data_IF_420753896801
#
_entry.id   IF_420753896801
#
_cell.length_a   1.000
_cell.length_b   1.000
_cell.length_c   1.000
_cell.angle_alpha   90.00
_cell.angle_beta   90.00
_cell.angle_gamma   90.00
#
_symmetry.space_group_name_H-M   'P 1'
#
loop_
_entity.id
_entity.type
_entity.pdbx_description
1 polymer ?
2 non-polymer ?
3 water ?
#
# COMPACT_ATOMS: atom_id res chain seq x y z
N UNK A 1 -27.19 18.54 -0.11
CA UNK A 1 -28.17 17.61 -0.69
C UNK A 1 -27.57 16.24 -0.90
N UNK A 2 -28.18 15.21 -0.31
CA UNK A 2 -27.68 13.86 -0.44
C UNK A 2 -27.82 13.33 -1.87
N UNK A 3 -28.81 13.83 -2.59
CA UNK A 3 -29.08 13.38 -3.94
C UNK A 3 -28.11 13.88 -4.99
N UNK A 4 -27.40 14.95 -4.68
CA UNK A 4 -26.42 15.52 -5.61
C UNK A 4 -25.07 15.67 -4.93
N UNK A 5 -24.86 14.89 -3.88
CA UNK A 5 -23.64 14.97 -3.08
C UNK A 5 -22.43 14.38 -3.80
N UNK A 6 -21.37 15.19 -3.91
CA UNK A 6 -20.11 14.73 -4.46
C UNK A 6 -19.40 13.82 -3.46
N UNK A 7 -19.09 12.61 -3.88
CA UNK A 7 -18.44 11.64 -3.01
C UNK A 7 -17.02 12.07 -2.64
N UNK A 8 -16.71 12.03 -1.36
CA UNK A 8 -15.36 12.32 -0.88
C UNK A 8 -14.49 11.07 -1.01
N UNK A 9 -13.21 11.22 -0.68
CA UNK A 9 -12.27 10.11 -0.78
C UNK A 9 -12.65 8.97 0.15
N UNK A 10 -12.90 9.29 1.42
CA UNK A 10 -13.24 8.28 2.42
C UNK A 10 -14.57 7.59 2.11
N UNK A 11 -15.55 8.35 1.65
CA UNK A 11 -16.86 7.79 1.30
C UNK A 11 -16.76 6.86 0.10
N UNK A 12 -15.95 7.24 -0.88
CA UNK A 12 -15.75 6.41 -2.06
C UNK A 12 -14.88 5.20 -1.74
N UNK A 13 -13.91 5.40 -0.85
CA UNK A 13 -13.01 4.32 -0.44
C UNK A 13 -13.76 3.23 0.30
N UNK A 14 -14.56 3.64 1.30
CA UNK A 14 -15.31 2.71 2.13
C UNK A 14 -16.21 1.80 1.30
N UNK A 15 -16.68 2.32 0.16
CA UNK A 15 -17.56 1.57 -0.71
C UNK A 15 -16.78 0.66 -1.67
N UNK A 16 -15.63 1.15 -2.14
CA UNK A 16 -14.83 0.40 -3.10
C UNK A 16 -13.94 -0.65 -2.43
N UNK A 17 -13.52 -0.36 -1.21
CA UNK A 17 -12.74 -1.33 -0.44
C UNK A 17 -13.66 -2.39 0.16
N UNK A 18 -14.96 -2.18 0.02
CA UNK A 18 -15.94 -3.18 0.41
C UNK A 18 -16.04 -4.24 -0.67
N UNK A 19 -15.41 -5.39 -0.42
CA UNK A 19 -15.34 -6.48 -1.39
C UNK A 19 -14.72 -6.01 -2.70
N UNK A 27 -7.48 -5.56 -7.89
CA UNK A 27 -6.83 -4.66 -6.95
C UNK A 27 -7.37 -3.24 -7.07
N UNK A 28 -8.06 -2.78 -6.03
CA UNK A 28 -8.59 -1.42 -6.01
C UNK A 28 -7.82 -0.55 -5.03
N UNK A 29 -7.13 0.45 -5.56
CA UNK A 29 -6.33 1.34 -4.75
C UNK A 29 -7.16 2.47 -4.13
N UNK A 30 -6.68 2.98 -2.99
CA UNK A 30 -7.34 4.08 -2.31
C UNK A 30 -7.39 5.31 -3.19
N UNK A 31 -8.55 5.99 -3.22
CA UNK A 31 -8.77 7.19 -4.05
C UNK A 31 -7.71 8.26 -3.86
N UNK A 32 -7.21 8.80 -4.97
CA UNK A 32 -6.16 9.81 -4.93
C UNK A 32 -6.51 11.02 -5.79
N UNK A 33 -5.82 12.13 -5.55
CA UNK A 33 -5.90 13.27 -6.44
C UNK A 33 -4.82 13.10 -7.50
N UNK A 34 -5.09 13.59 -8.71
CA UNK A 34 -4.13 13.45 -9.79
C UNK A 34 -2.86 14.24 -9.52
N UNK A 35 -3.01 15.56 -9.43
CA UNK A 35 -1.87 16.43 -9.15
C UNK A 35 -1.99 17.10 -7.79
N UNK A 36 -0.98 16.89 -6.95
CA UNK A 36 -0.90 17.53 -5.64
C UNK A 36 -0.91 19.06 -5.81
N UNK A 37 -1.69 19.76 -4.98
CA UNK A 37 -1.84 21.22 -5.11
C UNK A 37 -0.54 21.99 -4.89
N UNK A 38 0.16 21.72 -3.79
CA UNK A 38 1.35 22.49 -3.43
C UNK A 38 2.56 22.14 -4.29
N UNK A 39 3.04 20.90 -4.18
CA UNK A 39 4.26 20.49 -4.87
C UNK A 39 4.05 20.24 -6.36
N UNK A 40 2.78 20.13 -6.75
CA UNK A 40 2.40 19.95 -8.16
C UNK A 40 3.01 18.69 -8.79
N UNK A 41 3.18 17.65 -7.98
CA UNK A 41 3.66 16.37 -8.47
C UNK A 41 2.51 15.55 -9.02
N UNK A 42 2.83 14.58 -9.88
CA UNK A 42 1.82 13.66 -10.38
C UNK A 42 1.70 12.48 -9.42
N UNK A 43 0.70 12.53 -8.56
CA UNK A 43 0.50 11.51 -7.53
C UNK A 43 0.22 10.14 -8.14
N UNK A 44 -0.46 10.12 -9.28
CA UNK A 44 -0.73 8.88 -9.98
C UNK A 44 0.56 8.25 -10.48
N UNK A 45 1.46 9.09 -10.99
CA UNK A 45 2.77 8.63 -11.44
C UNK A 45 3.60 8.10 -10.28
N UNK A 46 3.55 8.82 -9.17
CA UNK A 46 4.31 8.47 -7.98
C UNK A 46 3.78 7.19 -7.35
N UNK A 47 2.47 7.02 -7.38
CA UNK A 47 1.83 5.83 -6.80
C UNK A 47 2.19 4.59 -7.60
N UNK A 48 2.12 4.69 -8.92
CA UNK A 48 2.45 3.59 -9.81
C UNK A 48 3.92 3.20 -9.67
N UNK A 49 4.79 4.20 -9.62
CA UNK A 49 6.22 3.97 -9.47
C UNK A 49 6.53 3.26 -8.16
N UNK A 50 5.88 3.69 -7.10
CA UNK A 50 6.03 3.06 -5.78
C UNK A 50 5.59 1.60 -5.83
N UNK A 51 4.57 1.32 -6.63
CA UNK A 51 4.04 -0.03 -6.76
C UNK A 51 5.02 -0.97 -7.46
N UNK A 52 5.62 -0.52 -8.56
CA UNK A 52 6.52 -1.35 -9.34
C UNK A 52 7.72 -1.80 -8.50
N UNK A 53 8.15 -0.96 -7.57
CA UNK A 53 9.30 -1.27 -6.72
C UNK A 53 8.92 -2.16 -5.54
N UNK A 54 7.62 -2.36 -5.32
CA UNK A 54 7.15 -3.17 -4.20
C UNK A 54 6.13 -4.22 -4.66
N UNK A 55 6.49 -5.49 -4.52
CA UNK A 55 5.68 -6.60 -5.02
C UNK A 55 5.48 -6.49 -6.52
N UNK A 56 4.45 -5.77 -6.95
CA UNK A 56 4.20 -5.57 -8.36
C UNK A 56 2.80 -5.11 -8.71
N UNK A 57 2.56 -4.96 -10.01
CA UNK A 57 1.25 -4.55 -10.52
C UNK A 57 0.35 -5.75 -10.76
N UNK A 58 -0.85 -5.72 -10.19
CA UNK A 58 -1.82 -6.80 -10.38
C UNK A 58 -2.26 -6.86 -11.84
N UNK A 59 -2.93 -7.95 -12.19
CA UNK A 59 -3.38 -8.14 -13.57
C UNK A 59 -4.43 -7.09 -13.94
N UNK A 60 -5.14 -6.61 -12.93
CA UNK A 60 -6.07 -5.50 -13.09
C UNK A 60 -5.86 -4.45 -12.00
N UNK A 61 -5.14 -3.38 -12.33
CA UNK A 61 -4.91 -2.31 -11.36
C UNK A 61 -5.92 -1.18 -11.53
N UNK A 62 -6.71 -0.95 -10.49
CA UNK A 62 -7.76 0.06 -10.54
C UNK A 62 -7.41 1.28 -9.68
N UNK A 63 -7.44 2.45 -10.31
CA UNK A 63 -7.23 3.70 -9.59
C UNK A 63 -8.43 4.64 -9.71
N UNK A 64 -8.88 5.16 -8.57
CA UNK A 64 -9.92 6.19 -8.55
C UNK A 64 -9.25 7.55 -8.41
N UNK A 65 -9.15 8.28 -9.51
CA UNK A 65 -8.40 9.52 -9.53
C UNK A 65 -9.30 10.75 -9.61
N UNK A 66 -9.06 11.69 -8.71
CA UNK A 66 -9.82 12.95 -8.68
C UNK A 66 -9.05 14.07 -9.33
N UNK A 67 -9.64 14.69 -10.35
CA UNK A 67 -9.00 15.77 -11.09
C UNK A 67 -9.64 17.11 -10.79
N UNK A 68 -10.25 17.23 -9.61
CA UNK A 68 -10.92 18.45 -9.21
C UNK A 68 -12.39 18.24 -8.94
N UNK A 69 -13.16 18.00 -10.00
CA UNK A 69 -14.58 17.72 -9.87
C UNK A 69 -14.92 16.37 -10.47
N UNK A 70 -13.91 15.71 -11.03
CA UNK A 70 -14.09 14.40 -11.65
C UNK A 70 -13.63 13.27 -10.73
N UNK A 71 -14.40 12.19 -10.69
CA UNK A 71 -13.90 10.91 -10.20
C UNK A 71 -13.66 10.01 -11.40
N UNK A 72 -12.40 9.74 -11.70
CA UNK A 72 -12.06 8.95 -12.87
C UNK A 72 -11.73 7.51 -12.52
N UNK A 73 -12.26 6.59 -13.32
CA UNK A 73 -11.88 5.18 -13.21
C UNK A 73 -10.67 4.92 -14.08
N UNK A 74 -9.53 4.67 -13.43
CA UNK A 74 -8.29 4.43 -14.15
C UNK A 74 -7.85 2.96 -13.99
N UNK A 75 -7.94 2.21 -15.08
CA UNK A 75 -7.63 0.79 -15.04
C UNK A 75 -6.35 0.44 -15.81
N UNK A 76 -5.44 -0.26 -15.12
CA UNK A 76 -4.25 -0.79 -15.76
C UNK A 76 -4.35 -2.32 -15.81
N UNK A 77 -4.36 -2.87 -17.02
CA UNK A 77 -4.55 -4.30 -17.20
C UNK A 77 -3.69 -4.87 -18.32
N UNK A 78 -3.26 -6.11 -18.14
CA UNK A 78 -2.47 -6.81 -19.16
C UNK A 78 -3.36 -7.69 -20.01
N UNK A 79 -3.17 -7.63 -21.33
CA UNK A 79 -3.98 -8.41 -22.26
C UNK A 79 -3.31 -8.56 -23.62
N UNK A 80 -2.43 -9.56 -23.75
CA UNK A 80 -2.08 -10.44 -22.66
C UNK A 80 -0.62 -10.21 -22.27
N UNK A 81 0.23 -10.06 -23.27
CA UNK A 81 1.64 -9.74 -23.05
C UNK A 81 1.82 -8.23 -22.97
N UNK A 82 0.86 -7.50 -23.53
CA UNK A 82 0.90 -6.04 -23.53
C UNK A 82 -0.03 -5.47 -22.46
N UNK A 83 0.50 -4.58 -21.63
CA UNK A 83 -0.30 -3.90 -20.63
C UNK A 83 -1.02 -2.72 -21.27
N UNK A 84 -2.28 -2.51 -20.90
CA UNK A 84 -3.08 -1.45 -21.49
C UNK A 84 -3.66 -0.51 -20.43
N UNK A 85 -3.87 0.73 -20.80
CA UNK A 85 -4.45 1.72 -19.90
C UNK A 85 -5.86 2.10 -20.35
N UNK A 86 -6.73 2.30 -19.38
CA UNK A 86 -8.13 2.60 -19.66
C UNK A 86 -8.63 3.72 -18.74
N UNK A 87 -9.15 4.79 -19.35
CA UNK A 87 -9.69 5.91 -18.58
C UNK A 87 -11.19 6.04 -18.82
N UNK A 88 -11.96 5.96 -17.74
CA UNK A 88 -13.41 6.02 -17.83
C UNK A 88 -13.94 7.34 -17.27
N UNK A 89 -14.40 8.21 -18.15
CA UNK A 89 -14.92 9.52 -17.75
C UNK A 89 -16.42 9.61 -17.99
N UNK A 90 -17.17 9.89 -16.94
CA UNK A 90 -18.63 9.94 -17.03
C UNK A 90 -19.17 11.37 -17.06
N UNK A 91 -18.28 12.33 -17.27
CA UNK A 91 -18.66 13.74 -17.29
C UNK A 91 -18.19 14.39 -18.59
N UNK A 92 -17.96 15.70 -18.57
CA UNK A 92 -17.47 16.40 -19.74
C UNK A 92 -16.06 15.96 -20.10
N UNK A 93 -15.69 16.16 -21.37
CA UNK A 93 -14.38 15.76 -21.86
C UNK A 93 -13.25 16.43 -21.07
N UNK A 94 -12.25 15.64 -20.70
CA UNK A 94 -11.08 16.16 -20.01
C UNK A 94 -10.29 17.06 -20.95
N UNK A 95 -9.75 18.16 -20.43
CA UNK A 95 -8.88 18.99 -21.23
C UNK A 95 -7.56 18.26 -21.47
N UNK A 96 -6.85 18.64 -22.52
CA UNK A 96 -5.67 17.91 -22.96
C UNK A 96 -4.53 17.99 -21.94
N UNK A 97 -4.54 19.02 -21.11
CA UNK A 97 -3.56 19.14 -20.03
C UNK A 97 -3.70 18.02 -19.00
N UNK A 98 -4.93 17.80 -18.54
CA UNK A 98 -5.23 16.74 -17.59
C UNK A 98 -4.93 15.38 -18.20
N UNK A 99 -5.22 15.25 -19.49
CA UNK A 99 -5.04 13.99 -20.21
C UNK A 99 -3.59 13.53 -20.24
N UNK A 100 -2.67 14.45 -20.49
CA UNK A 100 -1.27 14.09 -20.64
C UNK A 100 -0.54 13.93 -19.31
N UNK A 101 -1.20 14.31 -18.22
CA UNK A 101 -0.70 14.00 -16.90
C UNK A 101 -0.99 12.53 -16.63
N UNK A 102 -2.10 12.05 -17.20
CA UNK A 102 -2.48 10.65 -17.11
C UNK A 102 -1.62 9.80 -18.05
N UNK A 103 -1.33 10.34 -19.23
CA UNK A 103 -0.48 9.66 -20.20
C UNK A 103 0.93 9.46 -19.64
N UNK A 104 1.43 10.48 -18.96
CA UNK A 104 2.74 10.41 -18.32
C UNK A 104 2.78 9.29 -17.29
N UNK A 105 1.69 9.17 -16.52
CA UNK A 105 1.58 8.12 -15.51
C UNK A 105 1.42 6.76 -16.17
N UNK A 106 0.73 6.72 -17.30
CA UNK A 106 0.52 5.49 -18.04
C UNK A 106 1.84 4.88 -18.50
N UNK A 107 2.73 5.74 -18.99
CA UNK A 107 4.03 5.31 -19.46
C UNK A 107 4.83 4.60 -18.37
N UNK A 108 4.69 5.09 -17.14
CA UNK A 108 5.36 4.49 -15.99
C UNK A 108 4.85 3.07 -15.76
N UNK A 109 3.54 2.88 -15.93
CA UNK A 109 2.92 1.56 -15.78
C UNK A 109 3.42 0.60 -16.86
N UNK A 110 3.98 1.14 -17.94
CA UNK A 110 4.60 0.33 -18.97
C UNK A 110 3.84 0.25 -20.27
N UNK A 111 2.99 1.24 -20.54
CA UNK A 111 2.21 1.26 -21.77
C UNK A 111 3.11 1.38 -23.00
N UNK A 116 -1.73 2.86 -26.81
CA UNK A 116 -2.29 4.20 -26.61
C UNK A 116 -3.26 4.22 -25.43
N UNK A 117 -3.26 5.32 -24.69
CA UNK A 117 -4.16 5.48 -23.55
C UNK A 117 -5.60 5.62 -24.05
N UNK A 118 -6.44 4.65 -23.70
CA UNK A 118 -7.82 4.62 -24.16
C UNK A 118 -8.75 5.43 -23.26
N UNK A 119 -9.06 6.65 -23.68
CA UNK A 119 -9.98 7.51 -22.95
C UNK A 119 -11.43 7.25 -23.34
N UNK A 120 -12.21 6.72 -22.40
CA UNK A 120 -13.64 6.52 -22.62
C UNK A 120 -14.43 7.63 -21.95
N UNK A 121 -14.84 8.62 -22.74
CA UNK A 121 -15.49 9.82 -22.20
C UNK A 121 -16.92 9.97 -22.71
N UNK A 122 -17.88 9.80 -21.80
CA UNK A 122 -19.30 9.96 -22.11
C UNK A 122 -20.03 10.58 -20.92
N UNK A 123 -20.70 11.70 -21.15
CA UNK A 123 -21.40 12.39 -20.06
C UNK A 123 -22.70 11.68 -19.68
N UNK A 124 -22.70 11.07 -18.50
CA UNK A 124 -23.85 10.31 -18.01
C UNK A 124 -24.50 11.01 -16.82
N UNK A 125 -24.08 12.23 -16.54
CA UNK A 125 -24.45 12.91 -15.30
C UNK A 125 -25.49 14.00 -15.46
N UNK A 126 -26.17 14.04 -16.60
CA UNK A 126 -27.23 15.01 -16.81
C UNK A 126 -28.40 14.75 -15.85
N UNK A 127 -28.58 13.50 -15.47
CA UNK A 127 -29.61 13.13 -14.52
C UNK A 127 -29.03 12.47 -13.27
N UNK A 128 -27.71 12.37 -13.24
CA UNK A 128 -27.01 11.87 -12.05
C UNK A 128 -25.95 12.90 -11.63
N UNK A 129 -26.38 13.95 -10.91
CA UNK A 129 -25.52 15.06 -10.51
C UNK A 129 -24.35 14.61 -9.63
N UNK A 130 -23.13 14.95 -10.04
CA UNK A 130 -21.92 14.53 -9.34
C UNK A 130 -21.89 13.02 -9.14
N UNK A 131 -22.32 12.29 -10.16
CA UNK A 131 -22.43 10.84 -10.08
C UNK A 131 -21.17 10.11 -10.49
N UNK A 132 -20.08 10.86 -10.66
CA UNK A 132 -18.80 10.29 -11.07
C UNK A 132 -18.36 9.19 -10.12
N UNK A 133 -18.52 9.43 -8.82
CA UNK A 133 -18.18 8.44 -7.81
C UNK A 133 -19.15 7.27 -7.83
N UNK A 134 -20.38 7.52 -8.26
CA UNK A 134 -21.40 6.48 -8.33
C UNK A 134 -21.09 5.48 -9.44
N UNK A 135 -20.70 5.99 -10.61
CA UNK A 135 -20.37 5.13 -11.73
C UNK A 135 -19.09 4.36 -11.48
N UNK A 136 -18.18 4.94 -10.70
CA UNK A 136 -16.97 4.25 -10.28
C UNK A 136 -17.33 3.02 -9.45
N UNK A 137 -18.16 3.23 -8.44
CA UNK A 137 -18.60 2.16 -7.56
C UNK A 137 -19.35 1.06 -8.32
N UNK A 138 -20.16 1.45 -9.29
CA UNK A 138 -20.99 0.52 -10.03
C UNK A 138 -20.19 -0.28 -11.05
N UNK A 139 -19.30 0.38 -11.76
CA UNK A 139 -18.53 -0.26 -12.83
C UNK A 139 -17.46 -1.21 -12.30
N UNK A 140 -16.94 -0.93 -11.10
CA UNK A 140 -16.00 -1.83 -10.46
C UNK A 140 -16.66 -3.17 -10.20
N UNK A 141 -17.94 -3.12 -9.83
CA UNK A 141 -18.72 -4.33 -9.65
C UNK A 141 -18.97 -5.02 -10.98
N UNK A 142 -19.18 -4.23 -12.03
CA UNK A 142 -19.31 -4.79 -13.38
C UNK A 142 -18.05 -5.53 -13.82
N UNK A 143 -16.89 -4.88 -13.65
CA UNK A 143 -15.61 -5.43 -14.08
C UNK A 143 -15.26 -6.69 -13.29
N UNK A 144 -15.79 -6.81 -12.08
CA UNK A 144 -15.54 -7.99 -11.26
C UNK A 144 -16.51 -9.12 -11.62
N UNK A 145 -17.63 -8.79 -12.22
CA UNK A 145 -18.54 -9.79 -12.72
C UNK A 145 -18.24 -10.11 -14.19
N UNK A 146 -17.37 -9.32 -14.79
CA UNK A 146 -17.03 -9.51 -16.19
C UNK A 146 -15.89 -10.51 -16.38
N UNK A 147 -14.97 -10.55 -15.43
CA UNK A 147 -13.87 -11.49 -15.44
C UNK A 147 -12.88 -11.29 -16.58
N UNK A 148 -12.94 -12.18 -17.57
CA UNK A 148 -11.98 -12.17 -18.66
C UNK A 148 -12.45 -11.35 -19.84
N UNK A 149 -13.69 -10.84 -19.77
CA UNK A 149 -14.22 -9.99 -20.82
C UNK A 149 -13.41 -8.71 -20.96
N UNK A 150 -13.32 -8.20 -22.19
CA UNK A 150 -12.59 -6.96 -22.45
C UNK A 150 -13.22 -5.80 -21.70
N UNK A 151 -12.47 -5.20 -20.78
CA UNK A 151 -12.98 -4.13 -19.92
C UNK A 151 -13.33 -2.87 -20.70
N UNK A 152 -12.67 -2.66 -21.84
CA UNK A 152 -12.92 -1.49 -22.66
C UNK A 152 -14.29 -1.55 -23.32
N UNK A 153 -14.77 -2.76 -23.55
CA UNK A 153 -16.09 -2.95 -24.15
C UNK A 153 -17.14 -3.19 -23.08
N UNK A 154 -16.69 -3.50 -21.87
CA UNK A 154 -17.59 -3.64 -20.73
C UNK A 154 -18.13 -2.29 -20.31
N UNK A 155 -17.23 -1.33 -20.18
CA UNK A 155 -17.59 0.03 -19.74
C UNK A 155 -18.27 0.81 -20.85
N UNK A 156 -17.82 0.61 -22.09
CA UNK A 156 -18.36 1.33 -23.23
C UNK A 156 -19.83 1.01 -23.46
N UNK A 157 -20.15 -0.28 -23.50
CA UNK A 157 -21.52 -0.72 -23.73
C UNK A 157 -22.42 -0.42 -22.54
N UNK A 158 -21.83 -0.33 -21.35
CA UNK A 158 -22.57 0.06 -20.16
C UNK A 158 -23.01 1.51 -20.25
N UNK A 159 -22.09 2.39 -20.64
CA UNK A 159 -22.36 3.81 -20.74
C UNK A 159 -23.37 4.10 -21.86
N UNK A 160 -23.23 3.38 -22.97
CA UNK A 160 -24.17 3.53 -24.08
C UNK A 160 -25.57 3.10 -23.67
N UNK A 161 -25.66 1.95 -23.02
CA UNK A 161 -26.94 1.43 -22.54
C UNK A 161 -27.57 2.33 -21.48
N UNK A 162 -26.71 3.01 -20.71
CA UNK A 162 -27.18 3.89 -19.64
C UNK A 162 -27.86 5.12 -20.22
N UNK A 163 -27.38 5.58 -21.37
CA UNK A 163 -27.94 6.75 -22.03
C UNK A 163 -29.30 6.46 -22.64
N UNK A 164 -29.58 5.18 -22.89
CA UNK A 164 -30.84 4.77 -23.50
C UNK A 164 -31.97 4.75 -22.48
N UNK A 165 -31.61 4.80 -21.20
CA UNK A 165 -32.60 4.79 -20.13
C UNK A 165 -33.35 6.12 -20.05
N UNK A 166 -34.57 6.08 -19.53
CA UNK A 166 -35.36 7.29 -19.34
C UNK A 166 -34.87 8.05 -18.11
N UNK A 167 -35.29 9.30 -17.99
CA UNK A 167 -34.90 10.15 -16.87
C UNK A 167 -35.28 9.51 -15.54
N UNK A 168 -36.47 8.94 -15.48
CA UNK A 168 -36.97 8.28 -14.27
C UNK A 168 -36.10 7.09 -13.88
N UNK A 169 -35.59 6.38 -14.88
CA UNK A 169 -34.72 5.23 -14.64
C UNK A 169 -33.32 5.67 -14.23
N UNK A 170 -32.83 6.73 -14.87
CA UNK A 170 -31.51 7.26 -14.56
C UNK A 170 -31.47 7.86 -13.15
N UNK A 171 -32.53 8.57 -12.80
CA UNK A 171 -32.63 9.17 -11.47
C UNK A 171 -32.81 8.10 -10.41
N UNK A 172 -33.45 7.00 -10.78
CA UNK A 172 -33.63 5.87 -9.87
C UNK A 172 -32.29 5.24 -9.54
N UNK A 173 -31.44 5.09 -10.56
CA UNK A 173 -30.09 4.59 -10.39
C UNK A 173 -29.30 5.49 -9.45
N UNK A 174 -29.59 6.79 -9.51
CA UNK A 174 -28.90 7.78 -8.69
C UNK A 174 -29.15 7.61 -7.20
N UNK A 175 -30.40 7.36 -6.84
CA UNK A 175 -30.79 7.29 -5.43
C UNK A 175 -30.53 5.91 -4.82
N UNK A 176 -30.67 4.86 -5.62
CA UNK A 176 -30.42 3.50 -5.16
C UNK A 176 -28.94 3.29 -4.87
N UNK A 177 -28.09 3.71 -5.80
CA UNK A 177 -26.65 3.54 -5.68
C UNK A 177 -26.11 4.31 -4.48
N UNK A 178 -26.61 5.53 -4.30
CA UNK A 178 -26.17 6.38 -3.19
C UNK A 178 -26.56 5.80 -1.84
N UNK A 179 -27.69 5.10 -1.80
CA UNK A 179 -28.17 4.51 -0.55
C UNK A 179 -27.30 3.32 -0.12
N UNK A 180 -26.66 2.68 -1.09
CA UNK A 180 -25.75 1.58 -0.79
C UNK A 180 -24.38 2.12 -0.42
N UNK A 181 -23.93 3.13 -1.16
CA UNK A 181 -22.63 3.75 -0.92
C UNK A 181 -22.58 4.41 0.45
N UNK A 182 -23.65 5.13 0.81
CA UNK A 182 -23.70 5.84 2.07
C UNK A 182 -23.65 4.89 3.27
N UNK A 183 -24.05 3.64 3.06
CA UNK A 183 -24.07 2.65 4.13
C UNK A 183 -22.67 2.29 4.61
N UNK A 184 -21.71 2.26 3.68
CA UNK A 184 -20.33 1.96 4.03
C UNK A 184 -19.73 3.03 4.92
N UNK A 185 -20.23 4.25 4.79
CA UNK A 185 -19.72 5.38 5.55
C UNK A 185 -20.50 5.58 6.85
N UNK A 186 -21.39 4.65 7.16
CA UNK A 186 -22.19 4.72 8.37
C UNK A 186 -22.07 3.44 9.19
N UNK B 1 31.89 -9.59 0.18
CA UNK B 1 31.80 -10.87 0.90
C UNK B 1 30.35 -11.22 1.22
N UNK B 2 29.91 -12.40 0.79
CA UNK B 2 28.53 -12.81 0.98
C UNK B 2 28.19 -13.11 2.44
N UNK B 3 29.20 -13.48 3.21
CA UNK B 3 28.99 -13.88 4.59
C UNK B 3 28.80 -12.73 5.57
N UNK B 4 29.24 -11.55 5.19
CA UNK B 4 29.13 -10.38 6.06
C UNK B 4 28.47 -9.21 5.34
N UNK B 5 27.70 -9.53 4.30
CA UNK B 5 27.07 -8.52 3.46
C UNK B 5 25.87 -7.88 4.13
N UNK B 6 25.86 -6.55 4.20
CA UNK B 6 24.72 -5.81 4.72
C UNK B 6 23.57 -5.84 3.72
N UNK B 7 22.42 -6.34 4.16
CA UNK B 7 21.25 -6.45 3.29
C UNK B 7 20.71 -5.07 2.91
N UNK B 8 20.39 -4.91 1.63
CA UNK B 8 19.75 -3.69 1.16
C UNK B 8 18.25 -3.77 1.40
N UNK B 9 17.54 -2.69 1.08
CA UNK B 9 16.10 -2.65 1.30
C UNK B 9 15.36 -3.68 0.46
N UNK B 10 15.73 -3.78 -0.82
CA UNK B 10 15.01 -4.62 -1.77
C UNK B 10 15.17 -6.12 -1.49
N UNK B 11 16.38 -6.56 -1.19
CA UNK B 11 16.62 -7.97 -0.92
C UNK B 11 16.06 -8.36 0.44
N UNK B 12 15.95 -7.40 1.34
CA UNK B 12 15.27 -7.61 2.61
C UNK B 12 13.77 -7.64 2.36
N UNK B 13 13.32 -6.80 1.43
CA UNK B 13 11.90 -6.75 1.07
C UNK B 13 11.48 -8.03 0.37
N UNK B 14 12.29 -8.47 -0.58
CA UNK B 14 11.98 -9.66 -1.37
C UNK B 14 11.90 -10.92 -0.52
N UNK B 15 12.61 -10.92 0.60
CA UNK B 15 12.66 -12.09 1.47
C UNK B 15 11.55 -12.09 2.52
N UNK B 16 11.27 -10.93 3.10
CA UNK B 16 10.32 -10.83 4.22
C UNK B 16 8.85 -10.95 3.81
N UNK B 17 8.50 -10.38 2.66
CA UNK B 17 7.12 -10.45 2.19
C UNK B 17 6.90 -11.66 1.28
N UNK B 18 7.98 -12.40 1.01
CA UNK B 18 7.84 -13.68 0.36
C UNK B 18 7.48 -14.71 1.40
N UNK B 19 7.72 -14.33 2.66
CA UNK B 19 7.40 -15.17 3.81
C UNK B 19 5.89 -15.21 4.05
N UNK B 20 5.28 -14.03 4.06
CA UNK B 20 3.84 -13.92 4.23
C UNK B 20 3.16 -13.61 2.90
N UNK B 21 1.87 -13.28 2.95
CA UNK B 21 1.13 -12.94 1.74
C UNK B 21 -0.12 -12.13 2.09
N UNK B 25 -4.58 -9.90 9.70
CA UNK B 25 -3.49 -10.85 9.46
C UNK B 25 -2.16 -10.30 9.97
N UNK B 26 -1.07 -10.67 9.30
CA UNK B 26 0.25 -10.17 9.66
C UNK B 26 0.78 -9.25 8.56
N UNK B 27 0.70 -7.95 8.80
CA UNK B 27 1.09 -6.97 7.78
C UNK B 27 2.58 -6.68 7.79
N UNK B 28 3.24 -7.00 6.68
CA UNK B 28 4.66 -6.70 6.53
C UNK B 28 4.87 -5.58 5.52
N UNK B 29 5.34 -4.44 6.01
CA UNK B 29 5.54 -3.27 5.17
C UNK B 29 6.92 -3.24 4.51
N UNK B 30 7.02 -2.49 3.42
CA UNK B 30 8.28 -2.32 2.71
C UNK B 30 9.28 -1.57 3.59
N UNK B 31 10.55 -2.01 3.59
CA UNK B 31 11.63 -1.43 4.39
C UNK B 31 11.78 0.08 4.20
N UNK B 32 11.86 0.81 5.31
CA UNK B 32 12.01 2.25 5.27
C UNK B 32 13.16 2.72 6.16
N UNK B 33 13.58 3.97 5.97
CA UNK B 33 14.51 4.61 6.87
C UNK B 33 13.72 5.39 7.90
N UNK B 34 14.27 5.55 9.10
CA UNK B 34 13.56 6.23 10.17
C UNK B 34 13.40 7.72 9.88
N UNK B 35 14.53 8.41 9.76
CA UNK B 35 14.51 9.84 9.49
C UNK B 35 15.13 10.17 8.13
N UNK B 36 14.42 10.96 7.34
CA UNK B 36 14.93 11.46 6.07
C UNK B 36 16.24 12.20 6.31
N UNK B 37 17.28 11.90 5.52
CA UNK B 37 18.58 12.58 5.64
C UNK B 37 18.51 14.09 5.36
N UNK B 38 18.10 14.48 4.15
CA UNK B 38 18.00 15.89 3.78
C UNK B 38 17.02 16.62 4.69
N UNK B 39 15.77 16.14 4.69
CA UNK B 39 14.77 16.63 5.62
C UNK B 39 15.13 16.10 7.02
N UNK B 40 14.22 16.18 7.97
CA UNK B 40 14.40 15.53 9.26
C UNK B 40 13.08 14.94 9.73
N UNK B 41 12.26 14.54 8.78
CA UNK B 41 10.94 14.00 9.07
C UNK B 41 11.00 12.53 9.46
N UNK B 42 10.08 12.12 10.32
CA UNK B 42 9.96 10.73 10.71
C UNK B 42 9.14 9.95 9.69
N UNK B 43 9.83 9.20 8.83
CA UNK B 43 9.16 8.45 7.77
C UNK B 43 8.25 7.36 8.36
N UNK B 44 8.65 6.82 9.51
CA UNK B 44 7.83 5.82 10.19
C UNK B 44 6.52 6.43 10.68
N UNK B 45 6.59 7.66 11.19
CA UNK B 45 5.41 8.37 11.66
C UNK B 45 4.45 8.69 10.52
N UNK B 46 5.00 9.21 9.42
CA UNK B 46 4.19 9.57 8.26
C UNK B 46 3.60 8.34 7.58
N UNK B 47 4.33 7.23 7.65
CA UNK B 47 3.86 5.98 7.06
C UNK B 47 2.65 5.46 7.83
N UNK B 48 2.70 5.59 9.15
CA UNK B 48 1.61 5.16 10.01
C UNK B 48 0.37 6.03 9.84
N UNK B 49 0.58 7.34 9.71
CA UNK B 49 -0.53 8.27 9.57
C UNK B 49 -1.31 8.03 8.28
N UNK B 50 -0.60 7.84 7.17
CA UNK B 50 -1.23 7.55 5.89
C UNK B 50 -2.02 6.24 5.99
N UNK B 51 -1.47 5.28 6.72
CA UNK B 51 -2.13 4.00 6.95
C UNK B 51 -3.48 4.21 7.64
N UNK B 52 -3.46 4.92 8.76
CA UNK B 52 -4.65 5.18 9.55
C UNK B 52 -5.69 6.00 8.78
N UNK B 53 -5.21 6.87 7.90
CA UNK B 53 -6.09 7.75 7.13
C UNK B 53 -6.80 7.01 5.99
N UNK B 54 -6.40 5.76 5.75
CA UNK B 54 -6.98 5.00 4.65
C UNK B 54 -7.54 3.65 5.11
N UNK B 55 -7.01 2.58 4.53
CA UNK B 55 -7.49 1.22 4.81
C UNK B 55 -7.23 0.79 6.25
N UNK B 56 -6.55 1.65 7.00
CA UNK B 56 -6.40 1.44 8.44
C UNK B 56 -5.12 0.75 8.86
N UNK B 57 -4.90 0.73 10.17
CA UNK B 57 -3.75 0.06 10.75
C UNK B 57 -4.10 -1.37 11.14
N UNK B 58 -3.44 -2.33 10.49
CA UNK B 58 -3.64 -3.74 10.85
C UNK B 58 -3.12 -3.96 12.27
N UNK B 59 -3.67 -4.96 12.96
CA UNK B 59 -3.31 -5.18 14.35
C UNK B 59 -2.07 -6.06 14.49
N UNK B 60 -1.47 -6.37 13.34
CA UNK B 60 -0.11 -6.92 13.30
C UNK B 60 0.69 -6.21 12.23
N UNK B 61 1.19 -5.01 12.55
CA UNK B 61 1.96 -4.23 11.59
C UNK B 61 3.46 -4.38 11.81
N UNK B 62 4.14 -4.89 10.80
CA UNK B 62 5.59 -5.09 10.87
C UNK B 62 6.31 -4.05 10.03
N UNK B 63 7.22 -3.31 10.66
CA UNK B 63 8.05 -2.35 9.94
C UNK B 63 9.53 -2.71 10.05
N UNK B 64 10.20 -2.78 8.91
CA UNK B 64 11.64 -2.95 8.88
C UNK B 64 12.28 -1.57 8.73
N UNK B 65 12.76 -1.02 9.84
CA UNK B 65 13.25 0.35 9.86
C UNK B 65 14.77 0.42 9.93
N UNK B 66 15.35 1.21 9.03
CA UNK B 66 16.80 1.42 9.02
C UNK B 66 17.16 2.73 9.71
N UNK B 67 18.01 2.64 10.72
CA UNK B 67 18.40 3.81 11.50
C UNK B 67 19.87 4.17 11.27
N UNK B 68 20.37 3.88 10.08
CA UNK B 68 21.76 4.12 9.75
C UNK B 68 22.60 2.88 9.89
N UNK B 69 22.70 2.11 8.80
CA UNK B 69 23.45 0.87 8.76
C UNK B 69 23.00 -0.14 9.82
N UNK B 70 21.73 -0.06 10.19
CA UNK B 70 21.16 -1.01 11.16
C UNK B 70 19.68 -1.27 10.88
N UNK B 71 19.31 -2.53 10.81
CA UNK B 71 17.92 -2.92 10.58
C UNK B 71 17.20 -3.22 11.90
N UNK B 72 16.09 -2.54 12.12
CA UNK B 72 15.28 -2.77 13.32
C UNK B 72 13.93 -3.41 12.96
N UNK B 73 13.52 -4.38 13.77
CA UNK B 73 12.20 -4.96 13.63
C UNK B 73 11.21 -4.19 14.50
N UNK B 74 10.25 -3.54 13.86
CA UNK B 74 9.27 -2.75 14.58
C UNK B 74 7.88 -3.37 14.48
N UNK B 75 7.35 -3.84 15.60
CA UNK B 75 6.07 -4.54 15.62
C UNK B 75 4.99 -3.76 16.35
N UNK B 76 3.87 -3.52 15.68
CA UNK B 76 2.70 -2.93 16.31
C UNK B 76 1.60 -3.98 16.41
N UNK B 77 1.25 -4.36 17.65
CA UNK B 77 0.26 -5.41 17.85
C UNK B 77 -0.69 -5.07 19.00
N UNK B 78 -1.85 -5.73 19.00
CA UNK B 78 -2.84 -5.54 20.05
C UNK B 78 -2.83 -6.69 21.04
N UNK B 79 -2.86 -6.36 22.33
CA UNK B 79 -2.86 -7.38 23.38
C UNK B 79 -4.21 -7.40 24.10
N UNK B 80 -4.78 -6.22 24.30
CA UNK B 80 -6.08 -6.09 24.94
C UNK B 80 -6.70 -4.72 24.63
N UNK B 83 -3.39 -2.18 22.03
CA UNK B 83 -2.38 -1.56 21.17
C UNK B 83 -1.02 -1.53 21.85
N UNK B 84 -0.11 -2.37 21.37
CA UNK B 84 1.24 -2.45 21.94
C UNK B 84 2.31 -2.31 20.86
N UNK B 85 3.45 -1.75 21.24
CA UNK B 85 4.57 -1.59 20.32
C UNK B 85 5.78 -2.40 20.79
N UNK B 86 6.48 -3.00 19.83
CA UNK B 86 7.63 -3.84 20.14
C UNK B 86 8.81 -3.51 19.23
N UNK B 87 9.96 -3.24 19.83
CA UNK B 87 11.17 -2.96 19.07
C UNK B 87 12.23 -4.02 19.32
N UNK B 88 12.72 -4.63 18.24
CA UNK B 88 13.71 -5.69 18.35
C UNK B 88 15.05 -5.25 17.78
N UNK B 89 16.03 -5.10 18.67
CA UNK B 89 17.38 -4.67 18.30
C UNK B 89 18.40 -5.76 18.57
N UNK B 90 19.11 -6.19 17.53
CA UNK B 90 20.05 -7.30 17.66
C UNK B 90 21.51 -6.84 17.65
N UNK B 91 21.73 -5.53 17.69
CA UNK B 91 23.08 -4.99 17.78
C UNK B 91 23.24 -4.20 19.07
N UNK B 92 24.14 -3.23 19.06
CA UNK B 92 24.37 -2.38 20.21
C UNK B 92 23.13 -1.54 20.52
N UNK B 93 23.00 -1.13 21.78
CA UNK B 93 21.83 -0.38 22.23
C UNK B 93 21.65 0.93 21.46
N UNK B 94 20.42 1.21 21.09
CA UNK B 94 20.07 2.46 20.44
C UNK B 94 20.34 3.63 21.38
N UNK B 95 20.91 4.71 20.86
CA UNK B 95 21.09 5.91 21.66
C UNK B 95 19.73 6.49 22.02
N UNK B 96 19.70 7.29 23.08
CA UNK B 96 18.43 7.82 23.59
C UNK B 96 17.75 8.76 22.59
N UNK B 97 18.53 9.28 21.65
CA UNK B 97 17.97 10.08 20.57
C UNK B 97 17.08 9.23 19.66
N UNK B 98 17.66 8.21 19.04
CA UNK B 98 16.98 7.34 18.08
C UNK B 98 15.69 6.74 18.63
N UNK B 99 15.68 6.40 19.90
CA UNK B 99 14.52 5.78 20.52
C UNK B 99 13.32 6.74 20.58
N UNK B 100 13.59 8.04 20.58
CA UNK B 100 12.55 9.05 20.74
C UNK B 100 11.63 9.16 19.53
N UNK B 101 12.19 9.09 18.32
CA UNK B 101 11.39 9.16 17.11
C UNK B 101 10.55 7.89 16.97
N UNK B 102 11.04 6.80 17.57
CA UNK B 102 10.29 5.56 17.60
C UNK B 102 9.11 5.69 18.56
N UNK B 103 9.36 6.34 19.70
CA UNK B 103 8.28 6.67 20.63
C UNK B 103 7.28 7.59 19.96
N UNK B 104 7.80 8.57 19.23
CA UNK B 104 6.97 9.52 18.48
C UNK B 104 6.00 8.82 17.54
N UNK B 105 6.51 7.85 16.79
CA UNK B 105 5.69 7.12 15.84
C UNK B 105 4.73 6.15 16.54
N UNK B 106 5.19 5.59 17.65
CA UNK B 106 4.37 4.64 18.40
C UNK B 106 3.13 5.31 18.97
N UNK B 107 3.28 6.56 19.39
CA UNK B 107 2.16 7.33 19.91
C UNK B 107 1.11 7.56 18.82
N UNK B 108 1.57 7.71 17.59
CA UNK B 108 0.70 7.85 16.43
C UNK B 108 -0.07 6.55 16.19
N UNK B 109 0.62 5.43 16.42
CA UNK B 109 0.01 4.11 16.27
C UNK B 109 -1.05 3.86 17.36
N UNK B 110 -0.98 4.64 18.43
CA UNK B 110 -1.99 4.59 19.47
C UNK B 110 -1.53 3.95 20.77
N UNK B 111 -0.26 4.15 21.12
CA UNK B 111 0.26 3.62 22.38
C UNK B 111 -0.21 4.43 23.58
N UNK B 116 3.74 1.15 27.36
CA UNK B 116 4.68 1.93 26.58
C UNK B 116 5.62 1.01 25.80
N UNK B 117 6.40 1.60 24.89
CA UNK B 117 7.20 0.84 23.93
C UNK B 117 8.25 -0.06 24.57
N UNK B 118 8.15 -1.36 24.29
CA UNK B 118 9.08 -2.35 24.81
C UNK B 118 10.31 -2.50 23.91
N UNK B 119 11.42 -1.89 24.31
CA UNK B 119 12.67 -2.00 23.57
C UNK B 119 13.45 -3.24 23.98
N UNK B 120 13.49 -4.22 23.09
CA UNK B 120 14.25 -5.45 23.34
C UNK B 120 15.61 -5.37 22.66
N UNK B 121 16.62 -4.98 23.43
CA UNK B 121 17.95 -4.73 22.86
C UNK B 121 18.99 -5.72 23.38
N UNK B 122 19.40 -6.64 22.50
CA UNK B 122 20.43 -7.64 22.84
C UNK B 122 21.35 -7.85 21.64
N UNK B 123 22.64 -7.58 21.82
CA UNK B 123 23.61 -7.73 20.75
C UNK B 123 23.82 -9.20 20.37
N UNK B 124 23.34 -9.58 19.19
CA UNK B 124 23.42 -10.96 18.73
C UNK B 124 24.35 -11.10 17.53
N UNK B 125 25.11 -10.05 17.22
CA UNK B 125 25.86 -10.02 15.97
C UNK B 125 27.38 -10.13 16.15
N UNK B 126 27.82 -10.64 17.29
CA UNK B 126 29.24 -10.86 17.52
C UNK B 126 29.81 -11.89 16.55
N UNK B 127 28.97 -12.84 16.15
CA UNK B 127 29.35 -13.85 15.18
C UNK B 127 28.47 -13.81 13.94
N UNK B 128 27.55 -12.84 13.91
CA UNK B 128 26.69 -12.65 12.75
C UNK B 128 26.85 -11.21 12.24
N UNK B 129 27.93 -10.95 11.48
CA UNK B 129 28.24 -9.60 10.99
C UNK B 129 27.20 -9.08 10.01
N UNK B 130 26.72 -7.86 10.25
CA UNK B 130 25.66 -7.25 9.45
C UNK B 130 24.44 -8.16 9.32
N UNK B 131 24.13 -8.87 10.40
CA UNK B 131 23.04 -9.83 10.38
C UNK B 131 21.73 -9.28 10.89
N UNK B 132 21.65 -7.96 11.04
CA UNK B 132 20.43 -7.32 11.53
C UNK B 132 19.24 -7.63 10.62
N UNK B 133 19.48 -7.67 9.31
CA UNK B 133 18.45 -8.02 8.36
C UNK B 133 18.10 -9.48 8.44
N UNK B 134 19.07 -10.30 8.83
CA UNK B 134 18.86 -11.74 8.99
C UNK B 134 17.92 -12.02 10.15
N UNK B 135 18.18 -11.37 11.28
CA UNK B 135 17.34 -11.53 12.46
C UNK B 135 15.94 -11.00 12.22
N UNK B 136 15.84 -9.96 11.39
CA UNK B 136 14.54 -9.43 11.00
C UNK B 136 13.75 -10.47 10.22
N UNK B 137 14.41 -11.12 9.28
CA UNK B 137 13.78 -12.14 8.44
C UNK B 137 13.33 -13.35 9.25
N UNK B 138 14.18 -13.79 10.18
CA UNK B 138 13.89 -14.99 10.96
C UNK B 138 12.79 -14.77 11.98
N UNK B 139 12.76 -13.59 12.59
CA UNK B 139 11.75 -13.29 13.60
C UNK B 139 10.37 -13.11 12.98
N UNK B 140 10.32 -12.63 11.75
CA UNK B 140 9.06 -12.56 11.02
C UNK B 140 8.53 -13.98 10.79
N UNK B 141 9.45 -14.91 10.54
CA UNK B 141 9.09 -16.32 10.39
C UNK B 141 8.58 -16.88 11.71
N UNK B 142 9.20 -16.47 12.81
CA UNK B 142 8.78 -16.91 14.13
C UNK B 142 7.37 -16.43 14.45
N UNK B 143 7.11 -15.15 14.20
CA UNK B 143 5.81 -14.57 14.46
C UNK B 143 4.73 -15.21 13.58
N UNK B 144 5.12 -15.59 12.37
CA UNK B 144 4.20 -16.22 11.43
C UNK B 144 4.15 -17.73 11.63
N UNK B 149 2.16 -18.95 20.10
CA UNK B 149 1.46 -17.66 19.98
C UNK B 149 1.65 -16.84 21.25
N UNK B 150 1.92 -15.56 21.03
CA UNK B 150 2.58 -14.66 21.99
C UNK B 150 3.73 -13.96 21.30
N UNK B 151 4.07 -12.77 21.80
CA UNK B 151 5.00 -11.90 21.09
C UNK B 151 6.28 -11.46 21.81
N UNK B 152 6.13 -10.73 22.92
CA UNK B 152 7.23 -9.97 23.52
C UNK B 152 8.27 -10.83 24.25
N UNK B 153 7.92 -12.06 24.57
CA UNK B 153 8.87 -12.97 25.21
C UNK B 153 9.26 -14.09 24.26
N UNK B 154 8.58 -14.16 23.12
CA UNK B 154 8.95 -15.11 22.08
C UNK B 154 10.28 -14.70 21.46
N UNK B 155 10.38 -13.42 21.10
CA UNK B 155 11.59 -12.87 20.51
C UNK B 155 12.69 -12.77 21.56
N UNK B 156 12.30 -12.60 22.82
CA UNK B 156 13.26 -12.49 23.90
C UNK B 156 13.76 -13.87 24.32
N UNK B 157 12.97 -14.90 24.00
CA UNK B 157 13.39 -16.28 24.25
C UNK B 157 14.32 -16.74 23.12
N UNK B 158 14.02 -16.29 21.91
CA UNK B 158 14.85 -16.61 20.75
C UNK B 158 16.27 -16.09 20.94
N UNK B 159 16.37 -14.83 21.37
CA UNK B 159 17.66 -14.20 21.60
C UNK B 159 18.39 -14.86 22.77
N UNK B 160 17.62 -15.48 23.66
CA UNK B 160 18.19 -16.14 24.83
C UNK B 160 18.90 -17.44 24.44
N UNK B 161 18.16 -18.35 23.80
CA UNK B 161 18.73 -19.62 23.36
C UNK B 161 19.79 -19.44 22.28
N UNK B 162 19.73 -18.31 21.57
CA UNK B 162 20.71 -17.99 20.55
C UNK B 162 22.05 -17.63 21.18
N UNK B 163 21.98 -16.97 22.34
CA UNK B 163 23.19 -16.55 23.05
C UNK B 163 23.89 -17.71 23.74
N UNK B 164 23.14 -18.76 24.06
CA UNK B 164 23.71 -19.92 24.74
C UNK B 164 24.57 -20.75 23.79
N UNK B 165 24.39 -20.52 22.49
CA UNK B 165 25.16 -21.23 21.48
C UNK B 165 26.58 -20.67 21.40
N UNK B 166 27.52 -21.50 20.96
CA UNK B 166 28.91 -21.07 20.81
C UNK B 166 29.13 -20.50 19.43
N UNK B 167 30.39 -20.24 19.07
CA UNK B 167 30.73 -19.93 17.69
C UNK B 167 30.32 -21.14 16.86
N UNK B 168 29.25 -20.97 16.08
CA UNK B 168 28.43 -22.05 15.51
C UNK B 168 27.64 -22.71 16.65
N UNK B 169 26.34 -22.92 16.44
CA UNK B 169 25.69 -22.71 15.15
C UNK B 169 25.24 -21.25 14.91
N UNK B 170 25.81 -20.32 15.68
CA UNK B 170 25.60 -18.90 15.43
C UNK B 170 26.11 -18.53 14.04
N UNK B 171 27.30 -19.03 13.71
CA UNK B 171 27.89 -18.80 12.39
C UNK B 171 27.17 -19.62 11.34
N UNK B 172 26.67 -20.79 11.75
CA UNK B 172 25.87 -21.63 10.86
C UNK B 172 24.56 -20.93 10.52
N UNK B 173 23.93 -20.35 11.54
CA UNK B 173 22.72 -19.57 11.36
C UNK B 173 22.96 -18.40 10.42
N UNK B 174 24.18 -17.87 10.45
CA UNK B 174 24.56 -16.74 9.61
C UNK B 174 24.57 -17.10 8.13
N UNK B 175 25.18 -18.24 7.80
CA UNK B 175 25.31 -18.65 6.40
C UNK B 175 24.08 -19.37 5.88
N UNK B 176 23.31 -19.95 6.80
CA UNK B 176 22.08 -20.65 6.42
C UNK B 176 20.97 -19.67 6.10
N UNK B 177 20.81 -18.67 6.96
CA UNK B 177 19.78 -17.65 6.77
C UNK B 177 20.05 -16.80 5.53
N UNK B 178 21.32 -16.42 5.35
CA UNK B 178 21.71 -15.59 4.22
C UNK B 178 21.41 -16.26 2.89
N UNK B 179 21.63 -17.57 2.82
CA UNK B 179 21.42 -18.31 1.59
C UNK B 179 19.94 -18.49 1.28
N UNK B 180 19.11 -18.58 2.32
CA UNK B 180 17.67 -18.65 2.12
C UNK B 180 17.13 -17.30 1.70
N UNK B 181 17.72 -16.23 2.25
CA UNK B 181 17.33 -14.87 1.91
C UNK B 181 17.76 -14.50 0.49
N UNK B 182 19.01 -14.84 0.16
CA UNK B 182 19.55 -14.55 -1.16
C UNK B 182 18.76 -15.26 -2.26
N UNK B 183 18.10 -16.35 -1.90
CA UNK B 183 17.33 -17.15 -2.84
C UNK B 183 16.15 -16.38 -3.42
N UNK B 184 15.55 -15.52 -2.60
CA UNK B 184 14.42 -14.70 -3.04
C UNK B 184 14.85 -13.67 -4.08
N UNK B 185 16.12 -13.27 -4.02
CA UNK B 185 16.66 -12.27 -4.95
C UNK B 185 17.35 -12.94 -6.13
N UNK B 186 17.22 -14.26 -6.23
CA UNK B 186 17.83 -15.01 -7.31
C UNK B 186 16.85 -16.03 -7.91
#
# INVERSE_FOLDING_TARGET
PLGSRMLSSDELAAATQGLVQESPLLSVNYPIGLIHPTTKENILSTQLLEKIAQSGLSHNEVFLVNTGDHWLLCLFYKLAEKIKCLIFNTYYDLNENTKQEIIEAAKIAGISESDEVNFIEMNLQNNVPNGCGLFCYHTIQLLSNAGQNDPATTLREFAENFLTLSVEEQALFNTQTRRQIYEYSLQ
PLGSRMLSSDELAAATQGLVQESPLLSVNYPIGLIHPTTKENILSTQLLEKIAQSGLSHNEVFLVNTGDHWLLCLFYKLAEKIKCLIFNTYYDLNENTKQEIIEAAKIAGISESDEVNFIEMNLQNNVPNGCGLFCYHTIQLLSNAGQNDPATTLREFAENFLTLSVEEQALFNTQTRRQIYEYSLQ
#
